data_IF_497205098883
#
_entry.id   IF_497205098883
#
_cell.length_a   1.000
_cell.length_b   1.000
_cell.length_c   1.000
_cell.angle_alpha   90.00
_cell.angle_beta   90.00
_cell.angle_gamma   90.00
#
_symmetry.space_group_name_H-M   'P 1'
#
loop_
_entity.id
_entity.type
_entity.pdbx_description
1 polymer ?
#
# COMPACT_ATOMS: atom_id res chain seq x y z
N UNK A 1 -10.42 -7.41 0.42
CA UNK A 1 -9.59 -6.56 -0.34
C UNK A 1 -9.85 -5.47 -0.46
N UNK A 2 -10.71 -5.10 -1.32
CA UNK A 2 -11.02 -3.56 -1.53
C UNK A 2 -11.46 -2.75 -0.12
N UNK A 3 -12.38 -3.56 0.73
CA UNK A 3 -12.52 -2.71 2.04
C UNK A 3 -11.12 -2.33 2.81
N UNK A 4 -10.22 -3.39 3.05
CA UNK A 4 -8.91 -2.85 3.52
C UNK A 4 -7.92 -1.65 2.75
N UNK A 5 -8.30 -1.97 1.70
CA UNK A 5 -7.28 -0.61 1.44
C UNK A 5 -7.74 0.49 1.12
N UNK A 6 -9.67 0.42 1.16
CA UNK A 6 -10.06 1.78 1.78
C UNK A 6 -9.89 2.47 2.80
N UNK A 7 -9.65 1.45 4.26
CA UNK A 7 -9.73 1.29 5.13
C UNK A 7 -7.85 2.51 5.82
N UNK A 8 -7.14 1.60 4.57
CA UNK A 8 -6.34 2.19 4.77
C UNK A 8 -5.99 3.35 4.48
N UNK A 9 -6.24 3.92 3.54
CA UNK A 9 -6.48 5.65 2.79
C UNK A 9 -6.86 6.39 3.72
N UNK A 10 -8.17 5.89 4.68
CA UNK A 10 -9.03 7.01 5.44
C UNK A 10 -7.95 6.80 7.17
N UNK A 11 -7.02 5.75 7.13
CA UNK A 11 -6.34 6.15 8.32
C UNK A 11 -5.18 7.33 7.82
N UNK A 12 -4.65 7.27 6.71
CA UNK A 12 -3.86 7.85 6.67
C UNK A 12 -4.15 9.36 6.19
N UNK A 13 -5.36 9.43 5.74
CA UNK A 13 -6.01 11.00 5.28
C UNK A 13 -6.36 11.33 7.03
N UNK A 14 -6.50 10.74 8.29
CA UNK A 14 -6.75 11.00 9.67
C UNK A 14 -5.24 11.12 9.91
N UNK A 15 -4.23 10.38 9.73
CA UNK A 15 -3.16 10.49 10.17
C UNK A 15 -2.54 12.08 10.27
N UNK A 16 -2.91 12.66 8.55
CA UNK A 16 -2.11 14.12 8.28
C UNK A 16 -3.02 15.27 8.64
N UNK A 17 -4.63 14.78 10.02
CA UNK A 17 -4.67 16.13 10.55
C UNK A 17 -4.36 16.14 12.01
N UNK A 18 -3.98 14.88 12.19
CA UNK A 18 -3.59 14.53 14.01
C UNK A 18 -2.14 14.92 14.28
N UNK A 19 -2.48 15.58 15.32
CA UNK A 19 -1.13 15.87 15.60
C UNK A 19 -0.95 14.97 17.28
N UNK A 20 -1.48 15.12 17.84
CA UNK A 20 -1.76 14.32 19.16
C UNK A 20 -0.97 12.97 18.76
N UNK A 21 0.24 12.78 20.00
CA UNK A 21 1.22 11.57 19.37
C UNK A 21 0.48 9.91 19.70
N UNK A 22 -0.54 10.25 20.87
CA UNK A 22 -1.50 8.38 21.00
C UNK A 22 -1.79 8.57 20.22
N UNK A 23 -2.74 9.53 19.67
CA UNK A 23 -3.19 8.87 18.72
C UNK A 23 -2.79 8.53 16.77
N UNK A 24 -1.75 9.36 17.12
CA UNK A 24 -0.30 8.77 15.76
C UNK A 24 0.00 7.32 16.14
N UNK A 25 0.45 6.90 17.37
CA UNK A 25 0.59 5.54 17.50
C UNK A 25 -0.74 4.43 17.37
N UNK A 26 -2.15 5.11 17.83
CA UNK A 26 -3.09 3.99 17.82
C UNK A 26 -3.07 3.83 15.73
N UNK A 27 -3.57 5.14 15.41
CA UNK A 27 -3.26 5.06 13.98
C UNK A 27 -1.73 4.04 13.08
N UNK A 28 -0.87 4.35 13.62
CA UNK A 28 0.03 3.13 12.90
C UNK A 28 -0.24 1.69 13.29
N UNK A 29 -0.58 1.44 14.26
CA UNK A 29 -0.97 0.32 15.23
C UNK A 29 -1.97 -0.18 14.25
N UNK A 30 -3.13 0.22 14.11
CA UNK A 30 -4.52 -0.08 13.01
C UNK A 30 -3.94 -0.39 12.06
N UNK A 31 -2.76 0.49 10.97
CA UNK A 31 -2.54 -0.02 9.87
C UNK A 31 -1.81 -0.69 9.52
N UNK A 32 -0.90 -1.06 10.75
CA UNK A 32 -0.42 -2.70 11.01
C UNK A 32 -1.34 -3.85 10.82
N UNK A 33 -2.05 -3.97 11.52
CA UNK A 33 -3.02 -5.04 11.73
C UNK A 33 -3.91 -5.20 10.40
N UNK A 34 -4.13 -3.88 9.67
CA UNK A 34 -5.04 -4.04 8.29
C UNK A 34 -3.92 -4.56 7.12
N UNK A 35 -2.77 -4.43 7.25
CA UNK A 35 -1.22 -4.67 6.77
C UNK A 35 -1.69 -6.42 6.72
N UNK A 36 -1.32 -6.72 7.77
CA UNK A 36 -1.41 -8.45 8.67
C UNK A 36 -2.21 -9.13 7.78
N UNK A 37 -3.76 -8.38 8.12
CA UNK A 37 -5.32 -9.15 7.46
C UNK A 37 -5.11 -9.47 5.92
N UNK A 38 -4.47 -8.45 5.04
CA UNK A 38 -4.19 -8.48 3.76
C UNK A 38 -2.98 -9.73 3.65
N UNK A 39 -2.10 -9.03 4.05
CA UNK A 39 -0.95 -10.54 3.95
C UNK A 39 -1.83 -11.70 4.52
N UNK A 40 -2.82 -12.14 5.35
CA UNK A 40 -2.82 -13.50 5.21
C UNK A 40 -4.25 -13.49 4.60
N UNK A 41 -4.71 -12.76 4.05
CA UNK A 41 -5.28 -13.15 2.68
C UNK A 41 -5.29 -13.60 1.54
N UNK A 42 -3.72 -13.02 1.27
CA UNK A 42 -3.33 -13.42 -0.34
C UNK A 42 -2.37 -14.15 -0.09
N UNK A 43 -1.94 -14.85 1.28
CA UNK A 43 -1.53 -16.15 1.72
C UNK A 43 -2.42 -17.25 1.40
N UNK A 44 -3.92 -17.13 1.69
CA UNK A 44 -5.06 -17.95 1.28
C UNK A 44 -5.27 -18.22 -0.29
N UNK A 45 -5.21 -16.79 -0.83
CA UNK A 45 -5.69 -16.82 -2.26
C UNK A 45 -4.38 -17.41 -3.22
N UNK A 46 -3.21 -17.09 -2.59
CA UNK A 46 -2.12 -17.02 -3.89
C UNK A 46 -1.19 -18.60 -2.74
N UNK A 47 -1.48 -19.85 -3.13
CA UNK A 47 -0.54 -20.49 -2.00
C UNK A 47 0.89 -20.85 -2.99
N UNK A 48 1.39 -20.22 -2.08
CA UNK A 48 2.76 -19.66 -2.71
C UNK A 48 3.91 -20.63 -3.11
N UNK A 49 4.43 -20.78 -4.02
CA UNK A 49 5.36 -21.52 -4.59
C UNK A 49 6.20 -21.84 -4.10
N UNK A 50 6.64 -23.11 -3.47
CA UNK A 50 7.97 -23.82 -2.96
C UNK A 50 8.93 -23.25 -3.30
N UNK A 51 9.14 -22.92 -5.10
CA UNK A 51 10.24 -22.95 -5.95
C UNK A 51 10.29 -21.80 -6.25
N UNK A 52 9.55 -20.81 -5.81
CA UNK A 52 10.09 -19.11 -6.17
C UNK A 52 11.72 -18.72 -6.16
N UNK A 53 12.62 -17.96 -7.20
CA UNK A 53 14.16 -17.94 -7.08
C UNK A 53 14.36 -16.70 -6.57
N UNK A 54 13.53 -15.66 -5.94
CA UNK A 54 13.74 -14.75 -5.22
C UNK A 54 12.73 -14.03 -4.14
N UNK A 55 13.45 -14.05 -2.69
CA UNK A 55 12.58 -13.64 -2.41
C UNK A 55 12.59 -12.18 -1.98
N UNK A 56 11.25 -11.46 -1.96
CA UNK A 56 11.01 -9.88 -2.26
C UNK A 56 11.26 -9.46 -0.75
N UNK A 57 12.00 -8.08 -0.39
CA UNK A 57 12.10 -7.63 0.45
C UNK A 57 10.49 -7.12 1.36
N UNK A 58 9.74 -7.11 0.57
CA UNK A 58 8.03 -6.29 1.16
C UNK A 58 7.47 -7.60 0.74
N UNK A 59 6.08 -7.38 1.67
CA UNK A 59 4.71 -8.13 1.63
C UNK A 59 3.77 -7.37 0.02
N UNK A 60 3.10 -7.82 0.10
CA UNK A 60 2.08 -7.49 -0.76
C UNK A 60 1.20 -6.49 -0.07
N UNK A 61 1.11 -6.45 1.09
CA UNK A 61 0.03 -5.67 1.90
C UNK A 61 1.41 -4.40 2.33
N UNK A 62 2.29 -4.12 2.21
CA UNK A 62 2.98 -3.37 2.38
C UNK A 62 3.17 -2.45 1.70
N UNK A 63 3.06 -2.99 -0.36
CA UNK A 63 2.82 -2.07 -1.01
C UNK A 63 1.21 -1.59 -1.27
N UNK A 64 0.11 -1.76 -0.30
CA UNK A 64 -1.09 -1.66 -0.88
C UNK A 64 -1.39 -0.91 0.13
N UNK A 65 -0.37 -0.74 1.25
CA UNK A 65 -0.31 0.45 2.42
C UNK A 65 0.38 1.56 1.86
N UNK A 66 1.37 1.49 0.92
CA UNK A 66 1.94 2.65 0.00
C UNK A 66 1.03 3.36 -0.35
N UNK A 67 0.54 2.38 -1.85
CA UNK A 67 -0.69 3.01 -2.64
C UNK A 67 -1.79 3.61 -1.73
N UNK A 68 -1.72 3.51 -0.80
CA UNK A 68 -3.36 4.25 -0.05
C UNK A 68 -2.39 5.24 0.23
N UNK A 69 -1.51 5.16 1.38
CA UNK A 69 -1.33 6.88 1.31
C UNK A 69 -0.51 8.05 0.15
N UNK A 70 -0.01 7.24 -1.17
CA UNK A 70 -0.22 7.85 -2.17
C UNK A 70 -1.02 8.16 -2.81
N UNK A 71 -2.59 8.00 -2.81
CA UNK A 71 -3.56 8.07 -3.39
C UNK A 71 -4.03 9.38 -2.29
N UNK A 72 -3.69 9.29 -1.10
CA UNK A 72 -4.51 10.47 -0.02
C UNK A 72 -3.36 11.75 -0.43
N UNK A 73 -1.98 11.55 -0.65
CA UNK A 73 -1.09 12.39 -0.94
C UNK A 73 -1.15 13.13 -1.95
N UNK A 74 -2.24 12.28 -3.39
CA UNK A 74 -1.74 12.90 -4.41
C UNK A 74 -3.57 13.63 -4.47
N UNK A 75 -4.54 13.26 -3.83
CA UNK A 75 -5.78 14.49 -3.73
C UNK A 75 -4.88 15.51 -2.35
N UNK A 76 -4.56 15.17 -1.65
CA UNK A 76 -3.89 16.34 -0.92
C UNK A 76 -3.39 17.46 -1.60
N UNK A 77 -2.66 17.04 -2.67
CA UNK A 77 -1.80 17.42 -3.80
C UNK A 77 -2.69 18.97 -4.49
N UNK A 78 -3.78 17.93 -4.57
CA UNK A 78 -4.81 18.76 -6.39
C UNK A 78 -5.16 19.92 -4.68
N UNK A 79 -5.69 19.85 -3.79
CA UNK A 79 -6.31 20.57 -2.76
C UNK A 79 -5.48 21.76 -2.20
N UNK A 80 -4.24 21.63 -2.14
CA UNK A 80 -3.03 22.65 -1.69
C UNK A 80 -2.89 23.14 -3.34
N UNK A 81 -1.87 22.49 -3.96
CA UNK A 81 -1.45 23.06 -4.94
C UNK A 81 -2.01 23.29 -6.64
N UNK A 82 -3.61 22.73 -6.81
CA UNK A 82 -4.41 22.87 -7.49
C UNK A 82 -4.24 21.81 -8.84
N UNK A 83 -5.17 20.84 -9.60
CA UNK A 83 -4.71 20.35 -10.25
C UNK A 83 -4.10 19.95 -11.43
N UNK A 84 -3.93 21.51 -11.93
CA UNK A 84 -2.54 21.18 -12.98
C UNK A 84 -1.59 21.90 -12.55
N UNK A 85 -0.69 21.64 -11.14
CA UNK A 85 0.06 21.87 -11.11
C UNK A 85 1.54 20.58 -11.06
N UNK A 86 2.30 21.12 -11.30
CA UNK A 86 3.67 20.23 -11.34
C UNK A 86 4.11 19.31 -10.18
N UNK A 87 3.52 19.65 -8.97
CA UNK A 87 3.30 19.13 -7.58
C UNK A 87 2.17 18.11 -7.56
N UNK A 88 1.21 18.35 -8.04
CA UNK A 88 -0.39 17.00 -8.31
C UNK A 88 0.49 16.40 -8.79
N UNK A 89 1.05 16.68 -10.52
CA UNK A 89 1.63 15.77 -11.60
C UNK A 89 2.46 14.76 -10.93
N UNK A 90 3.30 15.47 -9.99
CA UNK A 90 4.56 14.50 -8.99
C UNK A 90 3.53 13.25 -8.38
N UNK A 91 2.63 13.91 -7.53
CA UNK A 91 2.21 13.23 -6.73
C UNK A 91 1.58 11.75 -7.58
N UNK A 92 0.36 12.18 -8.60
CA UNK A 92 -0.04 11.06 -9.11
C UNK A 92 0.74 10.71 -10.18
N UNK A 93 2.07 10.76 -10.56
CA UNK A 93 2.87 9.90 -11.40
C UNK A 93 3.50 8.66 -10.22
N UNK A 94 3.59 9.43 -9.04
CA UNK A 94 4.35 8.47 -8.15
C UNK A 94 3.37 7.42 -7.74
N UNK A 95 1.79 7.57 -7.62
CA UNK A 95 1.40 7.09 -7.51
C UNK A 95 0.91 5.31 -8.62
N UNK A 96 0.92 5.99 -9.86
CA UNK A 96 0.88 4.80 -10.63
C UNK A 96 2.27 4.50 -11.18
N UNK A 97 3.54 4.60 -10.74
CA UNK A 97 4.65 4.17 -10.68
C UNK A 97 4.25 2.79 -9.55
N UNK A 98 3.66 3.08 -8.19
CA UNK A 98 3.37 1.96 -7.15
C UNK A 98 1.97 1.10 -7.29
N UNK A 99 1.37 1.37 -8.99
CA UNK A 99 0.29 0.48 -9.32
C UNK A 99 0.83 -0.52 -10.37
N UNK A 100 1.74 0.11 -10.91
CA UNK A 100 2.98 -0.53 -11.88
C UNK A 100 3.59 -1.40 -11.19
N UNK A 101 4.60 -1.19 -10.49
CA UNK A 101 4.75 -1.95 -9.36
C UNK A 101 4.28 -3.25 -8.41
N UNK A 102 3.32 -2.77 -7.72
CA UNK A 102 2.05 -4.06 -7.59
C UNK A 102 1.52 -4.20 -8.72
N UNK A 103 1.11 -4.67 -9.93
CA UNK A 103 0.94 -5.26 -10.99
C UNK A 103 1.81 -6.03 -11.62
N UNK A 104 3.18 -5.95 -11.65
CA UNK A 104 3.98 -6.41 -11.76
C UNK A 104 4.51 -7.92 -10.54
N UNK A 105 4.70 -7.25 -9.57
CA UNK A 105 4.57 -8.17 -8.32
C UNK A 105 3.83 -8.88 -7.74
N UNK A 106 2.28 -8.82 -8.35
CA UNK A 106 1.43 -10.00 -8.57
C UNK A 106 1.59 -11.18 -9.95
N UNK A 107 2.06 -10.22 -10.58
CA UNK A 107 2.04 -10.99 -12.31
C UNK A 107 3.13 -12.11 -11.75
N UNK A 108 4.29 -11.94 -11.22
CA UNK A 108 5.32 -12.52 -11.15
C UNK A 108 5.40 -13.85 -9.46
N UNK A 109 4.36 -13.10 -8.79
CA UNK A 109 3.58 -14.34 -7.50
C UNK A 109 3.07 -15.13 -8.09
N UNK A 110 1.91 -14.77 -8.66
CA UNK A 110 0.58 -15.32 -9.27
C UNK A 110 1.82 -16.74 -10.38
N UNK A 111 2.63 -16.22 -11.12
CA UNK A 111 3.79 -16.97 -12.36
C UNK A 111 5.13 -17.82 -11.94
N UNK A 112 4.69 -17.53 -10.19
CA UNK A 112 6.04 -18.91 -9.27
C UNK A 112 7.06 -18.34 -9.30
N UNK A 113 7.55 -16.84 -10.25
CA UNK A 113 8.65 -16.21 -10.41
C UNK A 113 9.13 -15.68 -8.98
N UNK A 114 8.09 -15.33 -8.41
CA UNK A 114 8.95 -14.32 -6.84
C UNK A 114 8.30 -14.86 -5.89
N UNK A 115 9.24 -15.33 -4.36
CA UNK A 115 8.35 -15.65 -3.41
C UNK A 115 7.88 -14.16 -2.21
N UNK A 116 7.13 -13.62 -2.12
CA UNK A 116 6.95 -12.97 -0.90
C UNK A 116 7.22 -13.38 0.49
N UNK A 117 7.80 -12.50 1.58
CA UNK A 117 8.43 -12.86 2.96
C UNK A 117 7.07 -13.69 3.37
N UNK A 118 7.47 -14.45 4.43
CA UNK A 118 7.08 -15.49 5.39
C UNK A 118 6.90 -14.26 6.69
N UNK A 119 5.45 -13.87 6.55
CA UNK A 119 5.05 -13.40 7.80
C UNK A 119 5.46 -14.19 9.51
#
# INVERSE_FOLDING_TARGET
MLRSAHALAELHARRQQVRDTALIIEIDYRRGELVDEINDWIGKEMPQHRNGASLHTESLGAVVDRMARSWVDANQAIDVSGARSDNTHKHWYHLAELVDGYTDLVTDVAGGRRRLPEQ
#
